data_IF_685194558144
#
_entry.id   IF_685194558144
#
_cell.length_a   1.000
_cell.length_b   1.000
_cell.length_c   1.000
_cell.angle_alpha   90.00
_cell.angle_beta   90.00
_cell.angle_gamma   90.00
#
_symmetry.space_group_name_H-M   'P 1'
#
loop_
_entity.id
_entity.type
_entity.pdbx_description
1 polymer ?
#
# COMPACT_ATOMS: atom_id res chain seq x y z
N UNK A 1 12.93 14.17 7.71
CA UNK A 1 11.97 13.49 8.07
C UNK A 1 10.56 13.47 7.19
N UNK A 2 10.28 14.68 7.09
CA UNK A 2 8.94 15.07 6.17
C UNK A 2 9.12 14.35 4.59
N UNK A 3 10.23 13.78 3.95
CA UNK A 3 10.81 13.49 2.93
C UNK A 3 10.30 12.00 2.95
N UNK A 4 10.29 11.25 4.41
CA UNK A 4 9.89 10.05 4.55
C UNK A 4 8.66 9.50 4.78
N UNK A 5 7.97 10.25 5.46
CA UNK A 5 6.88 10.77 5.65
C UNK A 5 6.29 10.34 4.24
N UNK A 6 6.51 11.55 3.48
CA UNK A 6 6.28 11.60 1.96
C UNK A 6 5.91 10.32 1.03
N UNK A 7 7.07 9.88 1.46
CA UNK A 7 7.51 8.48 0.31
C UNK A 7 6.95 7.25 1.42
N UNK A 8 6.67 7.69 2.41
CA UNK A 8 5.53 6.71 3.04
C UNK A 8 3.92 6.40 2.72
N UNK A 9 4.10 7.94 2.20
CA UNK A 9 2.31 8.10 1.73
C UNK A 9 2.62 7.39 0.36
N UNK A 10 3.26 8.21 -0.24
CA UNK A 10 3.72 7.40 -1.65
C UNK A 10 3.42 5.91 -1.85
N UNK A 11 4.18 5.25 -0.99
CA UNK A 11 4.03 3.64 -1.40
C UNK A 11 2.51 3.44 -0.84
N UNK A 12 1.57 3.82 0.32
CA UNK A 12 0.19 3.44 0.74
C UNK A 12 -0.81 3.86 -0.29
N UNK A 13 -0.23 5.15 -1.41
CA UNK A 13 -0.89 5.09 -2.69
C UNK A 13 -0.91 4.17 -3.40
N UNK A 14 0.30 4.04 -3.69
CA UNK A 14 0.84 2.65 -4.58
C UNK A 14 0.28 1.16 -4.56
N UNK A 15 -0.06 0.91 -2.97
CA UNK A 15 -0.99 -0.16 -2.73
C UNK A 15 -2.29 -0.18 -3.00
N UNK A 16 -2.91 0.79 -2.81
CA UNK A 16 -4.27 0.91 -3.28
C UNK A 16 -4.60 1.25 -4.33
N UNK A 17 -3.64 2.00 -5.41
CA UNK A 17 -3.95 1.81 -6.74
C UNK A 17 -3.56 0.10 -7.25
N UNK A 18 -3.12 -0.34 -6.39
CA UNK A 18 -2.95 -2.00 -6.61
C UNK A 18 -4.29 -2.68 -6.76
N UNK A 19 -5.15 -2.37 -6.11
CA UNK A 19 -6.49 -2.59 -5.76
C UNK A 19 -7.12 -2.93 -4.61
N UNK A 20 -8.25 -2.44 -3.76
CA UNK A 20 -8.94 -2.88 -3.01
C UNK A 20 -9.66 -3.93 -2.86
N UNK A 21 -9.23 -5.14 -1.74
CA UNK A 21 -10.47 -6.54 -1.62
C UNK A 21 -9.40 -7.84 -2.35
N UNK A 22 -8.35 -7.04 -3.04
CA UNK A 22 -7.14 -8.24 -4.34
C UNK A 22 -6.07 -8.93 -2.91
N UNK A 23 -5.28 -8.13 -2.48
CA UNK A 23 -4.15 -8.29 -1.55
C UNK A 23 -4.50 -7.62 -0.01
N UNK A 24 -4.20 -8.18 0.88
CA UNK A 24 -4.68 -8.09 2.60
C UNK A 24 -3.84 -6.27 2.69
N UNK A 25 -2.33 -6.38 1.75
CA UNK A 25 -1.57 -5.24 2.33
C UNK A 25 -2.80 -3.86 1.37
N UNK A 26 -3.10 -3.93 0.19
CA UNK A 26 -3.76 -2.77 -0.23
C UNK A 26 -5.00 -2.64 0.62
N UNK A 27 -5.55 -3.32 1.57
CA UNK A 27 -6.32 -2.88 2.69
C UNK A 27 -5.89 -2.18 3.85
N UNK A 28 -4.72 -3.13 4.22
CA UNK A 28 -3.91 -2.58 5.03
C UNK A 28 -3.45 -1.24 4.90
N UNK A 29 -3.34 -0.66 3.52
CA UNK A 29 -2.59 0.85 3.35
C UNK A 29 -3.97 1.67 3.43
N UNK A 30 -5.04 0.92 2.77
CA UNK A 30 -6.20 2.35 2.81
C UNK A 30 -6.58 2.53 4.21
N UNK A 31 -6.50 1.49 4.75
CA UNK A 31 -6.87 1.74 6.17
C UNK A 31 -6.04 2.54 6.86
N UNK A 32 -4.81 2.76 6.70
CA UNK A 32 -4.25 3.32 7.31
C UNK A 32 -3.98 4.89 6.97
N UNK A 33 -4.44 5.31 5.62
CA UNK A 33 -5.22 6.66 5.07
C UNK A 33 -6.16 7.02 5.71
N UNK A 34 -7.15 6.10 5.28
CA UNK A 34 -8.29 6.26 6.56
C UNK A 34 -8.11 6.61 7.97
N UNK A 35 -7.90 6.33 8.40
CA UNK A 35 -7.48 6.52 9.94
C UNK A 35 -6.58 7.64 9.99
N UNK A 36 -5.71 8.41 9.28
CA UNK A 36 -4.77 9.30 8.94
C UNK A 36 -6.07 10.62 8.67
N UNK A 37 -6.67 10.31 7.62
CA UNK A 37 -7.67 11.43 7.47
C UNK A 37 -8.58 11.64 8.62
N UNK A 38 -9.11 10.39 9.16
CA UNK A 38 -9.86 10.73 10.22
C UNK A 38 -9.75 11.72 11.55
N UNK A 39 -8.26 11.07 11.71
CA UNK A 39 -7.72 11.92 12.68
C UNK A 39 -7.15 13.41 12.16
N UNK A 40 -7.11 13.84 10.99
CA UNK A 40 -6.92 14.89 10.62
C UNK A 40 -5.68 15.51 10.34
N UNK A 41 -4.87 14.24 10.05
CA UNK A 41 -3.53 14.10 9.74
C UNK A 41 -3.38 14.68 7.97
N UNK A 42 -4.47 13.69 7.26
CA UNK A 42 -4.96 14.09 6.13
C UNK A 42 -6.05 15.03 5.62
N UNK A 43 -5.49 15.89 4.93
CA UNK A 43 -7.05 16.55 4.41
C UNK A 43 -7.29 15.68 2.76
N UNK A 44 -7.99 15.30 2.48
CA UNK A 44 -8.45 15.09 0.72
C UNK A 44 -8.74 16.80 0.06
N UNK A 45 -8.48 16.95 -0.85
CA UNK A 45 -8.61 18.04 -1.58
C UNK A 45 -8.74 17.52 -3.11
N UNK A 46 -10.37 17.58 -3.24
CA UNK A 46 -11.16 17.33 -4.52
C UNK A 46 -11.93 18.21 -4.81
N UNK A 47 -12.36 18.62 -6.09
CA UNK A 47 -13.36 19.88 -6.72
C UNK A 47 -13.39 20.81 -8.32
N UNK A 48 -13.92 20.14 -8.75
CA UNK A 48 -13.76 21.22 -10.44
C UNK A 48 -12.57 20.06 -10.89
N UNK A 49 -12.40 20.84 -11.93
CA UNK A 49 -10.97 19.76 -12.95
C UNK A 49 -9.62 19.28 -12.42
N UNK A 50 -9.48 19.92 -11.22
CA UNK A 50 -8.58 19.56 -10.34
C UNK A 50 -8.00 17.79 -10.19
N UNK A 51 -6.29 17.41 -9.99
CA UNK A 51 -6.77 16.33 -9.70
C UNK A 51 -6.39 16.32 -8.15
N UNK A 52 -7.42 14.66 -8.02
CA UNK A 52 -7.23 14.89 -6.24
C UNK A 52 -6.17 14.87 -5.56
N UNK A 53 -6.11 15.61 -4.49
CA UNK A 53 -4.74 15.56 -3.30
C UNK A 53 -4.70 15.65 -2.16
N UNK A 54 -3.88 14.63 -1.68
CA UNK A 54 -4.08 14.75 -0.33
C UNK A 54 -2.89 15.97 0.21
N UNK A 55 -3.48 16.96 1.31
CA UNK A 55 -2.46 17.44 1.85
C UNK A 55 -2.44 17.04 3.47
N UNK A 56 -1.17 17.45 3.71
CA UNK A 56 -0.56 16.58 4.89
C UNK A 56 0.06 17.39 5.85
N UNK A 57 -0.37 17.40 7.08
CA UNK A 57 0.04 17.94 8.11
C UNK A 57 1.20 16.92 8.69
N UNK A 58 2.45 17.11 8.55
CA UNK A 58 3.65 16.23 8.80
C UNK A 58 3.88 15.96 10.43
N UNK A 59 3.31 16.72 11.41
CA UNK A 59 3.44 16.41 12.81
C UNK A 59 2.36 15.70 13.26
N UNK A 60 0.91 16.05 12.68
CA UNK A 60 -0.14 15.11 13.09
C UNK A 60 0.01 13.61 12.66
N UNK A 61 0.64 13.66 11.57
CA UNK A 61 0.97 12.34 10.68
C UNK A 61 1.79 11.43 11.22
N UNK A 62 2.78 12.19 11.83
CA UNK A 62 4.01 11.43 12.58
C UNK A 62 3.15 10.98 14.01
N UNK A 63 2.46 12.04 14.66
CA UNK A 63 1.96 11.74 16.29
C UNK A 63 0.58 10.66 15.87
N UNK A 64 -0.25 10.69 14.25
CA UNK A 64 -0.85 9.11 13.60
C UNK A 64 -0.69 8.07 13.85
N UNK A 65 0.74 8.02 13.41
CA UNK A 65 1.75 6.91 12.77
C UNK A 65 2.19 6.27 14.67
N UNK A 66 2.57 7.00 15.25
CA UNK A 66 2.54 6.26 16.60
C UNK A 66 1.50 5.99 17.35
N UNK A 67 0.02 6.48 17.53
CA UNK A 67 -1.11 6.47 17.99
C UNK A 67 -1.56 4.99 16.76
N UNK A 68 -1.18 4.67 15.86
CA UNK A 68 -1.65 3.42 14.65
C UNK A 68 -1.29 2.77 15.42
N UNK A 69 -0.17 2.72 15.76
CA UNK A 69 1.40 1.29 15.83
C UNK A 69 0.69 1.07 17.60
N UNK A 70 0.20 1.72 18.09
CA UNK A 70 0.00 1.54 19.36
C UNK A 70 -1.44 0.67 19.45
N UNK A 71 -2.21 1.31 18.87
CA UNK A 71 -3.97 0.96 18.90
C UNK A 71 -3.46 -0.65 17.72
N UNK A 72 -2.52 -0.89 17.12
CA UNK A 72 -2.73 -2.56 16.39
C UNK A 72 -1.83 -3.30 16.82
N UNK A 73 -0.38 -2.73 17.93
CA UNK A 73 -0.15 -3.43 19.48
C UNK A 73 -0.80 -4.06 20.25
N UNK A 74 -1.90 -2.99 20.53
CA UNK A 74 -2.84 -2.94 21.75
C UNK A 74 -3.88 -4.47 21.38
N UNK A 75 -4.02 -4.21 20.26
CA UNK A 75 -5.14 -5.48 19.98
C UNK A 75 -4.94 -6.21 19.29
N UNK A 76 -3.41 -7.21 19.14
CA UNK A 76 -2.79 -8.02 18.98
C UNK A 76 -2.34 -8.69 20.45
N UNK A 77 -1.51 -8.02 21.07
CA UNK A 77 -1.62 -8.31 22.26
C UNK A 77 -2.58 -8.39 23.51
N UNK A 78 -3.90 -7.72 23.57
CA UNK A 78 -5.06 -7.71 24.31
C UNK A 78 -5.57 -9.48 23.81
N UNK A 79 -5.37 -9.88 22.31
CA UNK A 79 -5.84 -11.08 22.04
C UNK A 79 -7.46 -11.04 21.75
N UNK A 80 -7.61 -9.85 21.37
CA UNK A 80 -8.97 -9.74 21.32
C UNK A 80 -9.87 -9.33 19.62
N UNK A 81 -9.75 -10.48 18.73
CA UNK A 81 -10.32 -10.38 17.91
C UNK A 81 -11.64 -9.60 17.56
N UNK A 82 -12.36 -9.46 17.92
CA UNK A 82 -13.90 -8.60 18.11
C UNK A 82 -13.43 -7.11 17.68
N UNK A 83 -12.35 -6.80 18.35
CA UNK A 83 -11.85 -5.55 18.59
C UNK A 83 -11.03 -5.18 17.21
N UNK A 84 -10.31 -6.43 16.77
CA UNK A 84 -9.58 -5.93 15.33
C UNK A 84 -10.39 -6.44 14.06
N UNK A 85 -11.77 -7.39 14.06
CA UNK A 85 -12.26 -6.93 13.37
C UNK A 85 -13.29 -5.06 13.19
N UNK A 86 -13.41 -5.23 14.82
CA UNK A 86 -14.52 -3.77 14.13
C UNK A 86 -13.54 -2.37 13.86
N UNK A 87 -12.82 -2.20 14.15
CA UNK A 87 -11.11 -1.52 13.68
C UNK A 87 -11.42 -1.42 12.02
N UNK A 88 -11.00 -2.75 11.74
CA UNK A 88 -10.73 -2.87 10.01
C UNK A 88 -12.10 -2.40 9.67
N UNK A 89 -13.52 -2.76 9.91
CA UNK A 89 -14.58 -2.81 9.94
C UNK A 89 -15.16 -0.95 9.24
N UNK A 90 -14.03 -0.65 10.26
CA UNK A 90 -14.33 1.31 10.33
C UNK A 90 -13.38 1.71 9.72
N UNK A 91 -12.12 1.32 9.44
CA UNK A 91 -11.79 2.58 8.77
C UNK A 91 -10.79 1.38 7.14
N UNK A 92 -11.13 -0.02 7.37
CA UNK A 92 -10.91 -0.72 5.80
C UNK A 92 -11.84 -0.21 4.82
N UNK A 93 -11.07 -0.86 4.04
CA UNK A 93 -12.56 -0.87 1.88
C UNK A 93 -13.85 -0.84 2.06
N UNK A 94 -14.34 -1.53 3.64
CA UNK A 94 -15.83 -1.38 3.40
C UNK A 94 -16.60 -0.23 3.77
N UNK A 95 -15.50 0.97 3.99
CA UNK A 95 -16.12 2.07 4.19
C UNK A 95 -15.01 2.95 3.31
N UNK A 96 -15.65 3.04 1.92
CA UNK A 96 -14.84 4.11 1.20
C UNK A 96 -14.53 5.59 1.64
N UNK A 97 -15.89 6.25 2.03
CA UNK A 97 -15.47 7.77 2.48
C UNK A 97 -14.78 7.83 3.80
N UNK A 98 -14.37 9.08 3.46
CA UNK A 98 -14.24 10.04 2.79
C UNK A 98 -13.30 9.86 1.37
N UNK A 99 -12.68 9.03 1.52
CA UNK A 99 -11.29 8.86 0.37
C UNK A 99 -11.83 8.01 -0.92
N UNK A 100 -13.35 8.30 -1.35
CA UNK A 100 -13.98 7.49 -2.46
C UNK A 100 -13.36 8.03 -3.85
N UNK A 101 -12.79 9.27 -3.70
CA UNK A 101 -12.47 10.47 -4.80
C UNK A 101 -11.01 9.88 -5.22
N UNK A 102 -10.46 9.87 -4.17
CA UNK A 102 -8.72 9.12 -4.51
C UNK A 102 -8.47 7.92 -4.86
N UNK A 103 -9.62 7.13 -4.35
CA UNK A 103 -10.07 5.93 -4.96
C UNK A 103 -10.41 5.76 -6.56
N UNK A 104 -11.02 6.33 -6.32
CA UNK A 104 -11.77 6.46 -8.39
C UNK A 104 -10.65 6.87 -8.87
N UNK A 105 -10.07 8.27 -8.78
CA UNK A 105 -9.23 8.76 -9.10
C UNK A 105 -7.97 7.73 -9.57
N UNK A 106 -7.41 6.93 -8.78
CA UNK A 106 -6.41 5.88 -8.80
C UNK A 106 -6.40 4.98 -10.07
N UNK A 107 -8.25 4.45 -9.49
CA UNK A 107 -8.36 2.97 -10.26
C UNK A 107 -8.43 3.14 -12.04
N UNK A 108 -8.18 5.15 -12.29
CA UNK A 108 -8.86 4.88 -14.08
C UNK A 108 -7.02 5.30 -14.57
N UNK A 109 -6.33 4.92 -13.32
CA UNK A 109 -4.60 5.07 -13.78
C UNK A 109 -4.79 3.49 -13.86
N UNK A 110 -3.43 3.36 -14.74
CA UNK A 110 -3.07 1.90 -14.72
C UNK A 110 -1.77 1.34 -13.99
N UNK A 111 -1.90 1.17 -12.73
CA UNK A 111 -0.83 0.15 -11.77
C UNK A 111 0.22 0.01 -12.42
N UNK A 112 1.26 0.84 -12.65
CA UNK A 112 2.63 0.30 -13.27
C UNK A 112 3.27 -0.39 -12.44
N UNK A 113 3.29 -2.10 -12.54
CA UNK A 113 3.90 -2.88 -12.05
C UNK A 113 5.38 -3.22 -12.77
N UNK A 114 6.46 -3.58 -12.41
CA UNK A 114 7.13 -4.12 -13.03
C UNK A 114 7.27 -6.07 -13.02
N UNK A 115 7.01 -6.56 -14.68
CA UNK A 115 6.83 -7.75 -14.77
C UNK A 115 8.46 -8.15 -14.51
N UNK A 116 8.69 -8.95 -14.21
CA UNK A 116 9.85 -9.71 -14.01
C UNK A 116 10.30 -10.59 -14.87
N UNK A 117 11.23 -10.85 -15.91
CA UNK A 117 11.13 -11.71 -17.02
C UNK A 117 12.25 -12.65 -16.33
N UNK A 118 12.12 -14.23 -15.94
CA UNK A 118 13.29 -14.64 -15.86
C UNK A 118 13.71 -15.51 -16.99
N UNK A 119 15.63 -15.20 -17.22
CA UNK A 119 15.91 -15.96 -17.96
C UNK A 119 15.82 -17.57 -17.82
N UNK A 120 15.10 -17.82 -19.49
CA UNK A 120 15.30 -19.60 -19.47
C UNK A 120 16.52 -20.18 -18.69
N UNK A 121 16.36 -21.22 -17.49
CA UNK A 121 17.79 -21.95 -17.15
C UNK A 121 18.02 -22.64 -18.51
N UNK A 122 19.19 -22.17 -19.13
CA UNK A 122 19.79 -23.46 -19.94
C UNK A 122 20.02 -25.00 -19.54
N UNK A 123 19.62 -26.09 -19.87
CA UNK A 123 19.67 -26.90 -19.09
C UNK A 123 20.69 -27.53 -20.32
N UNK A 124 22.17 -28.06 -19.77
CA UNK A 124 22.99 -28.52 -20.52
C UNK A 124 22.46 -29.71 -21.23
N UNK A 125 22.42 -29.66 -22.35
CA UNK A 125 22.41 -31.15 -23.73
C UNK A 125 23.22 -31.58 -23.58
N UNK A 126 23.27 -32.71 -23.58
CA UNK A 126 24.67 -33.68 -23.51
C UNK A 126 25.64 -33.04 -25.23
N UNK A 127 25.09 -32.49 -25.77
CA UNK A 127 26.14 -32.01 -26.72
C UNK A 127 27.21 -30.88 -26.42
N UNK A 128 26.92 -30.32 -25.35
CA UNK A 128 27.58 -29.16 -25.06
C UNK A 128 28.97 -29.94 -23.62
N UNK A 129 28.89 -31.35 -23.66
CA UNK A 129 29.64 -31.56 -22.54
C UNK A 129 30.69 -32.08 -23.88
N UNK A 130 30.35 -32.30 -25.10
CA UNK A 130 31.80 -33.33 -26.22
C UNK A 130 32.14 -32.17 -26.69
N UNK A 131 31.45 -30.91 -26.91
CA UNK A 131 32.76 -29.75 -27.14
C UNK A 131 33.42 -29.56 -26.67
N UNK A 132 33.58 -29.42 -24.87
CA UNK A 132 34.62 -29.14 -23.66
C UNK A 132 35.76 -29.95 -23.91
N UNK A 133 35.42 -31.44 -24.20
CA UNK A 133 36.34 -32.02 -24.28
C UNK A 133 37.49 -32.28 -25.34
N UNK A 134 37.08 -31.24 -26.21
CA UNK A 134 37.74 -31.61 -27.45
C UNK A 134 38.66 -30.34 -27.60
N UNK A 135 38.89 -29.52 -26.56
CA UNK A 135 39.74 -28.88 -27.00
C UNK A 135 40.89 -28.94 -25.47
N UNK A 136 41.28 -29.95 -25.31
CA UNK A 136 42.53 -30.41 -24.48
C UNK A 136 43.50 -31.10 -25.13
#
# INVERSE_FOLDING_TARGET
LEQVLEYYLGECLRYVNRGLGLFPDCDGMYLQLSYFVQLGALTLQHGGDQPVKLLVDHGALLAGLRSLARVLADALLAGNPEAAVAFYQFYGPARLQPLQPLVTALGNSPAQSIEYVQEPVRVPTDCDATCAQARL
#
